data_IF_222872809957
#
_entry.id   IF_222872809957
#
_cell.length_a   1.000
_cell.length_b   1.000
_cell.length_c   1.000
_cell.angle_alpha   90.00
_cell.angle_beta   90.00
_cell.angle_gamma   90.00
#
_symmetry.space_group_name_H-M   'P 1'
#
loop_
_entity.id
_entity.type
_entity.pdbx_description
1 polymer ?
#
# COMPACT_ATOMS: atom_id res chain seq x y z
N UNK A 1 10.43 -9.86 -40.02
CA UNK A 1 10.32 -10.01 -38.74
C UNK A 1 9.78 -11.36 -38.07
N UNK A 2 11.13 -12.33 -37.80
CA UNK A 2 10.42 -13.92 -37.55
C UNK A 2 9.54 -13.66 -35.95
N UNK A 3 8.87 -14.98 -35.76
CA UNK A 3 7.66 -14.51 -34.74
C UNK A 3 8.33 -14.72 -33.61
N UNK A 4 9.67 -15.20 -33.06
CA UNK A 4 10.46 -15.42 -32.28
C UNK A 4 10.70 -14.25 -31.13
N UNK A 5 10.47 -12.99 -32.34
CA UNK A 5 11.20 -11.32 -31.38
C UNK A 5 9.68 -11.20 -30.61
N UNK A 6 8.47 -11.00 -31.13
CA UNK A 6 7.30 -10.53 -30.56
C UNK A 6 7.59 -11.24 -29.17
N UNK A 7 7.29 -12.31 -29.12
CA UNK A 7 7.31 -13.44 -27.91
C UNK A 7 7.99 -13.32 -26.72
N UNK A 8 9.57 -12.86 -27.29
CA UNK A 8 10.08 -12.42 -26.05
C UNK A 8 10.13 -10.83 -25.41
N UNK A 9 9.51 -10.04 -26.29
CA UNK A 9 8.96 -9.01 -26.16
C UNK A 9 8.23 -8.69 -25.08
N UNK A 10 7.24 -9.61 -25.24
CA UNK A 10 5.61 -9.70 -24.42
C UNK A 10 5.93 -10.08 -22.94
N UNK A 11 6.96 -11.43 -23.12
CA UNK A 11 7.69 -11.75 -21.55
C UNK A 11 8.61 -10.90 -21.11
N UNK A 12 9.30 -10.12 -21.92
CA UNK A 12 10.38 -8.75 -21.05
C UNK A 12 9.32 -8.15 -19.95
N UNK A 13 8.49 -6.99 -21.55
CA UNK A 13 7.41 -6.36 -20.70
C UNK A 13 6.54 -6.77 -19.64
N UNK A 14 5.99 -8.32 -19.35
CA UNK A 14 5.28 -8.70 -18.07
C UNK A 14 6.21 -8.74 -17.43
N UNK A 15 7.62 -9.14 -17.39
CA UNK A 15 8.95 -9.25 -15.90
C UNK A 15 9.31 -7.64 -15.43
N UNK A 16 9.27 -7.60 -16.68
CA UNK A 16 9.73 -5.71 -16.08
C UNK A 16 8.55 -5.16 -15.51
N UNK A 17 6.92 -4.99 -15.89
CA UNK A 17 6.29 -4.74 -15.06
C UNK A 17 6.01 -5.44 -14.16
N UNK A 18 6.05 -6.85 -13.54
CA UNK A 18 5.74 -7.07 -12.37
C UNK A 18 7.30 -6.58 -11.49
N UNK A 19 7.94 -6.41 -11.95
CA UNK A 19 9.33 -5.55 -10.84
C UNK A 19 8.72 -4.20 -10.49
N UNK A 20 7.95 -3.19 -11.10
CA UNK A 20 7.37 -2.26 -10.59
C UNK A 20 6.44 -2.38 -9.69
N UNK A 21 5.83 -3.26 -9.38
CA UNK A 21 4.85 -3.59 -8.41
C UNK A 21 5.24 -3.50 -6.92
N UNK A 22 4.48 -2.70 -6.06
CA UNK A 22 5.05 -2.51 -4.96
C UNK A 22 5.04 -4.05 -4.51
N UNK A 23 6.01 -4.49 -3.25
CA UNK A 23 6.39 -5.74 -2.28
C UNK A 23 6.84 -5.49 -1.60
N UNK A 24 5.24 -5.98 -1.18
CA UNK A 24 5.06 -5.72 1.01
C UNK A 24 5.80 -7.15 1.70
N UNK A 25 6.39 -6.55 2.39
CA UNK A 25 6.97 -7.55 3.95
C UNK A 25 5.59 -8.31 4.57
N UNK A 26 5.16 -9.22 4.97
CA UNK A 26 4.33 -9.84 5.65
C UNK A 26 4.70 -9.39 7.24
N UNK A 27 6.38 -9.86 7.31
CA UNK A 27 6.59 -9.76 8.48
C UNK A 27 6.58 -8.27 9.25
N UNK A 28 6.89 -7.37 8.95
CA UNK A 28 6.45 -6.44 9.08
C UNK A 28 5.30 -5.76 10.17
N UNK A 29 5.52 -5.41 11.04
CA UNK A 29 4.54 -4.74 12.16
C UNK A 29 3.80 -3.76 11.75
N UNK A 30 2.73 -3.03 12.00
CA UNK A 30 1.65 -2.49 11.74
C UNK A 30 1.24 -1.77 13.58
N UNK A 31 1.07 -0.39 13.57
CA UNK A 31 0.79 0.55 14.88
C UNK A 31 0.13 1.84 14.61
N UNK A 32 -0.93 1.50 15.63
CA UNK A 32 -1.73 2.93 15.13
C UNK A 32 -0.91 3.67 16.45
N UNK A 33 -1.06 5.56 15.70
CA UNK A 33 0.00 6.08 16.53
C UNK A 33 -1.42 7.44 16.62
N UNK A 34 -1.14 7.68 17.65
CA UNK A 34 -2.45 8.46 18.32
C UNK A 34 -2.12 10.25 18.24
N UNK A 35 -3.08 11.39 17.38
CA UNK A 35 -2.04 12.57 17.71
C UNK A 35 -2.94 13.60 18.40
N UNK A 36 -2.70 13.17 19.66
CA UNK A 36 -3.77 13.67 20.19
C UNK A 36 -5.17 14.43 20.10
N UNK A 37 -6.01 13.11 19.84
CA UNK A 37 -7.09 13.54 19.22
C UNK A 37 -7.28 13.95 17.99
N UNK A 38 -6.19 14.13 17.01
CA UNK A 38 -6.06 13.70 15.49
C UNK A 38 -4.84 15.62 15.41
N UNK A 39 -4.82 16.52 16.41
CA UNK A 39 -4.45 17.89 16.72
C UNK A 39 -2.76 17.80 16.28
N UNK A 40 -2.23 16.33 16.21
CA UNK A 40 -0.89 16.59 15.41
C UNK A 40 -0.76 16.14 14.21
N UNK A 41 -2.14 15.35 13.96
CA UNK A 41 -2.16 14.92 12.29
C UNK A 41 -1.35 15.84 11.34
N UNK A 42 -1.74 17.19 11.19
CA UNK A 42 -1.29 18.00 9.90
C UNK A 42 0.62 17.87 10.04
N UNK A 43 0.72 18.11 11.26
CA UNK A 43 2.35 18.17 11.44
C UNK A 43 2.69 17.04 11.13
N UNK A 44 2.51 15.86 11.97
CA UNK A 44 3.06 14.53 11.68
C UNK A 44 3.13 14.15 10.18
N UNK A 45 2.33 14.73 9.31
CA UNK A 45 2.53 14.36 7.36
C UNK A 45 3.43 15.26 7.44
N UNK A 46 3.07 16.78 7.34
CA UNK A 46 4.35 17.80 7.29
C UNK A 46 5.53 17.62 7.44
N UNK A 47 5.75 17.26 8.40
CA UNK A 47 7.05 17.10 8.60
C UNK A 47 7.72 15.36 9.10
N UNK A 48 7.20 14.44 7.72
CA UNK A 48 7.66 13.26 8.07
C UNK A 48 8.01 12.99 9.24
N UNK A 49 7.14 12.57 10.59
CA UNK A 49 7.38 12.30 11.80
C UNK A 49 6.40 11.25 12.44
N UNK A 50 6.39 10.77 13.19
CA UNK A 50 5.78 10.46 14.49
C UNK A 50 6.16 10.66 15.79
N UNK A 51 5.09 11.14 16.70
CA UNK A 51 6.25 11.56 17.90
C UNK A 51 5.01 10.86 19.12
N UNK A 52 5.74 11.10 20.46
CA UNK A 52 4.91 10.64 21.87
C UNK A 52 5.63 11.45 22.55
N UNK A 53 4.93 12.23 23.74
CA UNK A 53 4.81 12.83 24.82
C UNK A 53 5.64 12.18 25.73
N UNK A 54 5.10 12.47 27.24
CA UNK A 54 6.32 12.51 28.59
C UNK A 54 7.71 12.90 28.14
N UNK A 55 7.90 14.49 27.85
CA UNK A 55 8.79 14.75 27.47
C UNK A 55 10.05 15.16 28.84
N UNK A 56 9.16 14.66 30.06
CA UNK A 56 10.09 14.91 31.20
C UNK A 56 11.24 13.34 31.22
N UNK A 57 10.19 12.06 30.43
CA UNK A 57 11.15 11.14 30.86
C UNK A 57 12.12 10.94 29.52
N UNK A 58 13.30 11.07 29.28
CA UNK A 58 14.08 11.08 28.45
C UNK A 58 14.52 9.56 27.37
N UNK A 59 14.66 9.90 26.17
CA UNK A 59 15.33 8.22 25.56
C UNK A 59 15.94 7.60 26.32
N UNK A 60 17.08 8.58 26.77
CA UNK A 60 18.46 7.54 28.10
C UNK A 60 17.43 7.34 29.05
N UNK A 61 16.31 7.50 29.54
CA UNK A 61 15.74 7.29 30.93
C UNK A 61 15.11 6.08 30.53
N UNK A 62 14.79 5.61 29.55
CA UNK A 62 13.81 4.68 28.85
C UNK A 62 15.01 3.16 28.40
N UNK A 63 15.84 3.89 28.18
CA UNK A 63 17.14 2.49 27.38
C UNK A 63 17.45 2.12 28.73
N UNK A 64 17.50 2.86 29.76
CA UNK A 64 18.31 2.20 30.80
C UNK A 64 17.30 1.51 31.64
N UNK A 65 16.19 1.17 31.50
CA UNK A 65 15.02 0.16 32.01
C UNK A 65 15.53 -1.26 31.74
N UNK A 66 16.15 -1.25 30.34
CA UNK A 66 16.34 -3.15 29.82
C UNK A 66 15.05 -3.51 29.65
N UNK A 67 13.96 -2.60 29.16
CA UNK A 67 12.50 -3.08 28.95
C UNK A 67 11.53 -3.20 30.46
N UNK A 68 12.12 -2.95 31.32
CA UNK A 68 11.50 -3.06 32.29
C UNK A 68 10.21 -1.73 32.72
N UNK A 69 9.19 -2.09 32.49
CA UNK A 69 7.74 -1.71 32.89
C UNK A 69 7.84 -0.95 34.55
N UNK A 70 8.27 -1.99 35.34
CA UNK A 70 8.33 -1.82 37.24
C UNK A 70 9.42 -0.67 37.08
N UNK A 71 10.89 -1.04 36.61
CA UNK A 71 11.51 0.33 36.69
C UNK A 71 11.27 1.88 36.14
N UNK A 72 10.67 1.87 34.76
CA UNK A 72 10.48 2.56 33.99
C UNK A 72 9.32 3.17 34.60
N UNK A 73 8.15 2.52 35.74
CA UNK A 73 6.99 3.47 36.25
C UNK A 73 7.93 3.95 37.57
N UNK A 74 8.88 3.75 38.56
CA UNK A 74 9.27 4.18 39.30
C UNK A 74 9.90 5.47 38.45
N UNK A 75 10.70 5.58 37.34
CA UNK A 75 11.29 6.56 36.80
C UNK A 75 10.37 7.71 36.57
N UNK A 76 9.16 7.38 36.12
CA UNK A 76 7.40 8.29 35.07
C UNK A 76 7.29 8.75 37.32
N UNK A 77 7.21 8.30 38.11
CA UNK A 77 7.10 8.36 39.52
C UNK A 77 7.60 9.76 40.44
N UNK A 78 9.02 9.16 40.02
CA UNK A 78 9.93 10.62 40.29
C UNK A 78 9.89 11.67 39.44
N UNK A 79 10.48 12.07 38.15
CA UNK A 79 9.87 12.76 37.33
C UNK A 79 8.23 13.80 37.15
N UNK A 80 7.42 12.86 37.32
CA UNK A 80 6.45 13.98 37.31
C UNK A 80 5.49 14.68 38.64
N UNK A 81 6.30 13.76 39.81
CA UNK A 81 5.93 14.24 40.76
C UNK A 81 6.70 15.46 41.60
N UNK A 82 7.79 15.48 41.32
CA UNK A 82 8.76 17.34 41.49
C UNK A 82 7.59 18.06 41.00
N UNK A 83 6.91 17.96 39.74
CA UNK A 83 6.19 18.88 39.20
C UNK A 83 5.36 20.08 39.14
N UNK A 84 4.80 18.80 40.62
CA UNK A 84 3.44 19.16 41.34
C UNK A 84 3.11 20.36 42.40
N UNK A 85 4.44 20.99 42.78
CA UNK A 85 4.75 21.91 43.50
C UNK A 85 4.58 23.45 43.38
N UNK A 86 4.14 23.65 42.06
CA UNK A 86 4.43 24.76 41.44
C UNK A 86 2.90 25.22 41.32
N UNK A 87 3.17 26.35 41.66
CA UNK A 87 1.57 27.61 41.27
C UNK A 87 1.24 27.54 39.59
N UNK A 88 0.40 26.66 38.99
CA UNK A 88 -0.18 26.72 38.12
C UNK A 88 -0.64 28.36 37.53
N UNK A 89 0.55 29.45 37.06
CA UNK A 89 -0.06 29.99 36.58
C UNK A 89 -0.10 29.47 34.55
N UNK A 90 -1.43 29.73 34.12
CA UNK A 90 -1.82 29.61 32.73
C UNK A 90 -0.58 29.08 32.05
N UNK A 91 -0.61 27.93 31.35
CA UNK A 91 -0.69 27.58 29.97
C UNK A 91 0.00 26.21 29.92
N UNK A 92 -1.25 24.98 28.94
CA UNK A 92 -0.56 24.07 28.11
C UNK A 92 0.44 22.81 28.91
N UNK A 93 -1.13 22.22 30.01
CA UNK A 93 -0.67 20.92 30.06
C UNK A 93 -1.00 19.49 29.26
N UNK A 94 0.07 19.02 29.09
CA UNK A 94 -0.31 17.39 28.65
C UNK A 94 -2.01 16.63 28.80
N UNK A 95 -2.50 16.74 29.72
CA UNK A 95 -3.51 16.29 30.15
C UNK A 95 -5.13 16.28 29.79
N UNK A 96 -5.51 16.67 28.60
CA UNK A 96 -6.75 16.84 28.45
C UNK A 96 -7.36 15.66 28.21
N UNK A 97 -6.77 14.50 27.91
CA UNK A 97 -7.39 13.12 26.59
C UNK A 97 -8.17 12.39 28.15
N UNK A 98 -8.35 12.92 28.99
CA UNK A 98 -8.64 11.78 30.26
C UNK A 98 -9.76 12.67 30.77
N UNK A 99 -10.36 13.79 30.06
CA UNK A 99 -12.16 14.49 30.93
C UNK A 99 -13.27 13.82 30.70
N UNK A 100 -13.56 12.68 31.22
CA UNK A 100 -14.89 12.42 31.71
C UNK A 100 -14.89 12.73 33.21
N UNK A 101 -15.39 13.89 33.64
CA UNK A 101 -15.14 14.21 35.46
C UNK A 101 -15.79 15.43 35.81
N UNK A 102 -16.97 15.00 36.39
CA UNK A 102 -18.10 16.51 36.07
C UNK A 102 -17.24 17.51 37.26
N UNK A 103 -17.79 18.69 37.10
CA UNK A 103 -17.76 20.10 37.31
C UNK A 103 -17.96 19.70 38.78
N UNK A 104 -16.56 20.28 39.62
CA UNK A 104 -16.46 20.85 41.14
C UNK A 104 -15.50 21.30 41.77
N UNK A 105 -15.11 21.99 41.62
CA UNK A 105 -13.60 23.28 42.33
C UNK A 105 -13.92 22.17 43.43
N UNK A 106 -12.64 21.74 43.85
CA UNK A 106 -11.73 22.24 45.34
C UNK A 106 -10.57 21.35 45.30
N UNK A 107 -9.09 22.36 44.62
CA UNK A 107 -8.13 21.95 45.13
C UNK A 107 -7.45 20.33 45.27
N UNK A 108 -7.54 19.45 43.91
CA UNK A 108 -6.70 18.28 43.71
C UNK A 108 -5.71 17.70 43.38
N UNK A 109 -4.39 18.02 44.73
CA UNK A 109 -3.70 16.96 44.62
C UNK A 109 -3.79 15.78 43.40
N UNK A 110 -3.25 15.76 42.26
CA UNK A 110 -3.59 14.33 41.45
C UNK A 110 -2.97 13.57 41.51
N UNK A 111 -3.12 12.27 42.71
CA UNK A 111 -2.05 11.42 42.90
C UNK A 111 -2.71 10.40 41.44
N UNK A 112 -1.60 10.58 40.10
CA UNK A 112 -2.17 9.64 39.36
C UNK A 112 -1.91 8.15 39.91
N UNK A 113 -3.13 6.94 39.81
CA UNK A 113 -3.04 5.68 39.88
C UNK A 113 -1.96 4.82 39.33
N UNK A 114 -1.47 4.14 40.25
CA UNK A 114 -0.44 3.26 39.30
C UNK A 114 -0.80 2.37 38.32
N UNK A 115 -2.35 2.23 38.32
CA UNK A 115 -2.37 1.85 36.67
C UNK A 115 -2.10 2.88 35.53
N UNK A 116 -2.95 4.13 36.01
CA UNK A 116 -1.74 5.27 35.09
C UNK A 116 -0.14 5.10 34.27
N UNK A 117 0.74 5.45 35.51
CA UNK A 117 2.28 5.59 35.50
C UNK A 117 2.02 3.89 34.60
N UNK A 118 1.39 2.74 35.13
CA UNK A 118 1.76 1.34 34.19
C UNK A 118 1.50 1.63 32.55
N UNK A 119 0.18 2.04 32.55
CA UNK A 119 -0.21 2.27 31.04
C UNK A 119 0.69 3.20 30.48
N UNK A 120 1.23 4.28 30.89
CA UNK A 120 2.26 5.16 30.65
C UNK A 120 3.63 4.08 30.20
N UNK A 121 4.43 3.97 31.74
CA UNK A 121 5.33 3.30 30.86
C UNK A 121 5.55 2.10 29.83
N UNK A 122 4.42 0.90 29.67
CA UNK A 122 4.21 0.08 28.32
C UNK A 122 3.72 1.10 27.24
N UNK A 123 2.90 2.55 26.96
CA UNK A 123 3.29 2.70 25.77
C UNK A 123 4.58 3.51 25.32
N UNK A 124 5.35 4.02 26.37
CA UNK A 124 6.65 4.63 26.18
C UNK A 124 7.91 3.31 25.79
N UNK A 125 7.75 2.42 26.49
CA UNK A 125 8.23 1.26 26.32
C UNK A 125 8.26 0.51 24.85
N UNK A 126 7.10 0.07 24.76
CA UNK A 126 6.23 0.49 23.04
C UNK A 126 6.86 0.88 22.19
N UNK A 127 6.73 2.25 22.38
CA UNK A 127 7.37 3.44 21.28
C UNK A 127 8.86 3.08 20.89
N UNK A 128 9.71 3.07 22.32
CA UNK A 128 10.91 3.08 21.86
C UNK A 128 11.41 1.87 21.54
N UNK A 129 10.95 0.84 21.95
CA UNK A 129 11.75 -0.39 22.18
C UNK A 129 10.83 -1.12 20.92
N UNK A 130 9.83 -1.32 20.86
CA UNK A 130 9.07 -2.40 20.19
C UNK A 130 9.10 -1.91 18.80
N UNK A 131 8.34 -0.39 18.27
CA UNK A 131 8.81 0.01 17.08
C UNK A 131 9.87 0.25 16.62
N UNK A 132 10.38 -0.11 14.93
CA UNK A 132 11.56 -0.59 14.68
C UNK A 132 11.27 -0.22 12.77
N UNK A 133 12.86 0.21 12.45
CA UNK A 133 12.56 0.84 11.05
C UNK A 133 12.35 -0.38 10.14
N UNK A 134 11.24 0.35 9.58
CA UNK A 134 10.51 -0.58 8.28
C UNK A 134 9.31 -0.60 8.23
N UNK A 135 8.64 -1.02 10.04
CA UNK A 135 7.28 -0.60 10.79
C UNK A 135 6.58 0.42 9.85
N UNK A 136 4.98 0.06 9.69
CA UNK A 136 4.21 0.69 9.32
C UNK A 136 3.92 1.10 10.31
N UNK A 137 3.11 2.58 10.39
CA UNK A 137 2.05 3.63 11.23
C UNK A 137 0.98 4.12 10.53
N UNK A 138 -0.19 3.84 11.35
CA UNK A 138 -1.38 4.66 11.02
C UNK A 138 -1.60 5.71 12.14
N UNK A 139 -1.97 6.73 11.52
CA UNK A 139 -2.14 8.04 12.62
C UNK A 139 -3.55 8.33 11.94
N UNK A 140 -4.81 8.39 12.85
CA UNK A 140 -5.65 8.78 12.71
C UNK A 140 -5.95 10.36 12.72
N UNK A 141 -6.79 11.20 11.60
CA UNK A 141 -7.02 12.81 11.55
C UNK A 141 -8.22 13.08 13.05
N UNK A 142 -8.02 13.88 13.05
CA UNK A 142 -9.76 14.24 13.77
C UNK A 142 -10.59 13.70 13.99
N UNK A 143 -11.81 13.36 13.85
CA UNK A 143 -12.58 12.11 14.50
C UNK A 143 -12.18 10.85 13.73
N UNK A 144 -10.83 10.73 13.57
CA UNK A 144 -10.76 9.74 12.40
C UNK A 144 -11.35 9.73 11.35
N UNK A 145 -11.31 10.77 10.71
CA UNK A 145 -11.71 11.01 9.00
C UNK A 145 -11.47 10.13 8.19
N UNK A 146 -10.12 10.39 8.51
CA UNK A 146 -8.71 10.15 7.44
C UNK A 146 -7.80 9.79 8.62
N UNK A 147 -6.86 8.41 7.75
CA UNK A 147 -6.16 7.53 8.11
C UNK A 147 -4.60 7.69 7.42
N UNK A 148 -4.07 8.18 7.83
CA UNK A 148 -2.73 8.60 7.36
C UNK A 148 -1.51 7.23 7.75
N UNK A 149 -1.32 6.71 6.59
CA UNK A 149 -0.38 5.93 6.59
C UNK A 149 1.01 5.73 5.85
N UNK A 150 2.34 5.51 6.59
CA UNK A 150 3.50 5.41 6.28
C UNK A 150 4.72 4.44 6.93
N UNK A 151 5.59 4.04 6.52
CA UNK A 151 6.95 3.49 6.79
C UNK A 151 8.11 4.14 7.90
N UNK A 152 8.06 3.63 8.68
CA UNK A 152 8.90 3.99 9.45
C UNK A 152 10.92 3.89 8.92
N UNK A 153 11.84 4.78 8.42
CA UNK A 153 12.62 4.98 8.17
C UNK A 153 13.76 5.51 7.97
N UNK A 154 14.21 5.37 9.96
CA UNK A 154 15.38 6.02 10.65
C UNK A 154 15.06 5.28 11.65
N UNK A 155 16.22 5.70 12.73
CA UNK A 155 16.35 5.27 13.71
C UNK A 155 15.41 6.83 14.63
N UNK A 156 15.01 6.57 15.95
CA UNK A 156 13.86 7.03 16.51
C UNK A 156 15.54 8.32 17.19
N UNK A 157 14.85 9.44 17.33
CA UNK A 157 15.51 10.66 17.58
C UNK A 157 14.79 11.26 18.90
N UNK A 158 15.66 12.48 19.60
CA UNK A 158 14.53 13.37 20.33
C UNK A 158 15.41 14.74 20.29
N UNK A 159 14.71 15.68 20.27
CA UNK A 159 15.11 16.72 20.16
C UNK A 159 14.90 17.59 21.47
N UNK A 160 16.00 18.44 21.66
CA UNK A 160 16.30 19.57 22.99
C UNK A 160 15.60 20.07 22.80
N UNK A 161 14.86 21.26 23.88
CA UNK A 161 14.39 21.91 24.28
C UNK A 161 14.53 23.37 23.06
N UNK A 162 15.80 23.41 22.74
CA UNK A 162 16.36 25.12 22.12
C UNK A 162 15.77 24.19 20.64
N UNK A 163 15.92 22.79 20.00
CA UNK A 163 15.76 22.72 18.30
C UNK A 163 13.86 22.56 18.89
N UNK A 164 13.07 22.74 19.77
CA UNK A 164 12.16 22.47 19.24
C UNK A 164 11.48 24.02 19.56
N UNK A 165 12.24 24.97 20.54
CA UNK A 165 11.67 26.04 19.96
C UNK A 165 11.85 26.76 18.91
N UNK A 166 13.05 26.34 18.07
CA UNK A 166 13.69 26.90 16.69
C UNK A 166 12.69 26.23 15.28
N UNK A 167 11.63 25.39 15.93
CA UNK A 167 10.72 25.39 14.85
C UNK A 167 9.59 26.41 14.39
N UNK A 168 9.91 26.85 13.07
CA UNK A 168 9.20 27.50 12.87
C UNK A 168 7.64 27.91 13.27
N UNK A 169 7.43 29.28 13.63
CA UNK A 169 5.58 29.01 14.33
C UNK A 169 4.50 28.98 12.48
N UNK A 170 3.93 28.19 12.75
CA UNK A 170 2.93 28.49 11.81
C UNK A 170 1.94 28.45 12.42
N UNK A 171 0.82 29.03 11.78
CA UNK A 171 -0.70 29.59 12.47
C UNK A 171 -1.46 28.25 11.63
N UNK A 172 -1.11 27.52 10.48
CA UNK A 172 -1.70 26.99 9.67
C UNK A 172 -2.14 25.62 10.53
N UNK A 173 -1.27 24.95 11.02
CA UNK A 173 -1.84 23.98 11.60
C UNK A 173 -0.91 23.68 13.35
N UNK A 174 -1.58 23.27 13.71
CA UNK A 174 -0.99 23.36 15.50
C UNK A 174 0.21 22.08 15.72
N UNK A 175 1.45 22.54 15.94
CA UNK A 175 2.98 21.39 16.18
C UNK A 175 3.00 20.75 17.32
N UNK A 176 3.31 19.39 17.20
CA UNK A 176 3.65 19.16 18.61
C UNK A 176 4.89 19.30 19.41
N UNK A 177 4.80 19.15 20.78
CA UNK A 177 5.95 19.66 21.40
C UNK A 177 6.58 18.29 22.12
N UNK A 178 6.59 17.40 20.97
CA UNK A 178 6.67 15.71 21.55
C UNK A 178 8.32 15.99 21.14
N UNK A 179 9.25 15.73 22.09
CA UNK A 179 10.53 15.17 21.76
C UNK A 179 10.56 14.11 21.01
N UNK A 180 10.16 12.84 21.40
CA UNK A 180 10.62 11.61 21.12
C UNK A 180 9.99 11.50 19.95
N UNK A 181 10.85 11.10 18.76
CA UNK A 181 10.12 10.93 17.30
C UNK A 181 10.75 10.02 16.39
N UNK A 182 10.00 9.33 15.86
CA UNK A 182 10.59 8.38 14.90
C UNK A 182 10.21 9.13 13.70
N UNK A 183 11.20 8.99 12.59
CA UNK A 183 10.92 9.70 11.07
C UNK A 183 9.90 8.52 10.50
N UNK A 184 9.30 8.97 9.34
CA UNK A 184 8.13 8.80 8.68
C UNK A 184 8.35 8.78 7.04
N UNK A 185 8.58 7.79 6.31
CA UNK A 185 7.96 7.84 5.19
C UNK A 185 7.16 8.11 4.37
N UNK A 186 5.65 9.30 4.25
CA UNK A 186 4.26 8.82 4.25
C UNK A 186 4.03 8.02 2.79
N UNK A 187 3.15 7.00 2.68
CA UNK A 187 2.55 6.38 1.30
C UNK A 187 1.34 7.44 0.95
N UNK A 188 0.50 8.13 1.81
CA UNK A 188 -0.66 8.64 1.49
C UNK A 188 -2.02 8.05 2.93
N UNK A 189 -2.99 8.90 2.43
CA UNK A 189 -4.40 8.57 3.49
C UNK A 189 -4.90 7.88 2.47
N UNK A 190 -6.02 7.06 3.46
CA UNK A 190 -7.56 6.62 3.05
C UNK A 190 -8.47 7.37 3.68
N UNK A 191 -9.45 7.31 3.41
CA UNK A 191 -10.48 8.14 4.24
C UNK A 191 -11.43 6.59 4.65
N UNK A 192 -11.40 6.58 6.10
CA UNK A 192 -12.69 5.73 6.79
C UNK A 192 -13.94 5.44 5.97
N UNK A 193 -15.01 6.13 5.63
CA UNK A 193 -16.02 6.20 5.08
C UNK A 193 -15.70 4.84 3.61
N UNK A 194 -14.76 5.29 2.87
CA UNK A 194 -14.26 4.21 2.14
C UNK A 194 -13.61 2.90 2.57
N UNK A 195 -13.35 2.62 3.20
CA UNK A 195 -12.17 2.03 4.05
C UNK A 195 -13.00 0.34 4.32
N UNK A 196 -12.78 -0.78 5.27
CA UNK A 196 -13.46 -2.00 5.22
C UNK A 196 -13.65 -1.82 7.00
N UNK A 197 -15.35 -2.02 6.78
CA UNK A 197 -15.82 -1.53 7.96
C UNK A 197 -15.22 -2.86 9.25
N UNK A 198 -14.48 -3.32 9.46
CA UNK A 198 -13.39 -4.40 9.96
C UNK A 198 -12.35 -3.81 10.64
N UNK A 199 -12.06 -1.73 9.84
CA UNK A 199 -11.22 -1.28 10.55
C UNK A 199 -11.47 0.12 11.45
N UNK A 200 -13.13 -0.20 11.83
CA UNK A 200 -13.52 0.41 12.67
C UNK A 200 -12.78 0.42 13.95
N UNK A 201 -13.01 -0.47 14.13
CA UNK A 201 -12.66 -1.68 15.74
C UNK A 201 -11.28 -0.88 15.86
N UNK A 202 -10.38 -1.09 14.73
CA UNK A 202 -8.86 -0.22 15.14
C UNK A 202 -8.92 1.45 15.97
N UNK A 203 -10.11 1.67 15.59
CA UNK A 203 -10.31 3.11 15.42
C UNK A 203 -10.72 3.79 16.73
N UNK A 204 -11.46 2.49 17.21
CA UNK A 204 -11.64 3.04 18.56
C UNK A 204 -10.55 2.14 19.92
N UNK A 205 -9.47 1.73 19.34
CA UNK A 205 -8.59 1.58 20.13
C UNK A 205 -8.14 2.99 21.35
N UNK A 206 -8.18 3.12 22.17
CA UNK A 206 -8.22 3.83 23.49
C UNK A 206 -6.84 4.25 23.89
N UNK A 207 -5.66 3.71 23.15
CA UNK A 207 -4.08 3.41 23.52
C UNK A 207 -3.77 4.51 23.06
N UNK A 208 -2.48 5.18 23.23
CA UNK A 208 -1.73 6.30 22.54
C UNK A 208 -1.12 5.59 21.29
N UNK A 209 -0.67 4.47 21.55
CA UNK A 209 0.24 3.18 20.68
C UNK A 209 -0.17 2.06 21.09
N UNK A 210 -0.98 1.36 19.85
CA UNK A 210 -1.50 -0.28 19.26
C UNK A 210 -1.02 -0.80 18.78
N UNK A 211 -0.56 -1.81 18.88
CA UNK A 211 -0.27 -3.02 17.85
C UNK A 211 -1.86 -3.25 16.91
N UNK A 212 -1.76 -3.40 15.37
CA UNK A 212 -3.01 -3.41 14.54
C UNK A 212 -2.53 -4.64 13.38
N UNK A 213 -1.82 -5.13 13.70
CA UNK A 213 -1.21 -6.45 13.07
C UNK A 213 -2.45 -7.30 12.34
N UNK A 214 -3.83 -7.57 12.91
CA UNK A 214 -4.75 -8.55 12.53
C UNK A 214 -5.72 -7.59 11.46
N UNK A 215 -5.16 -5.91 11.48
CA UNK A 215 -5.90 -5.25 10.07
C UNK A 215 -4.94 -4.98 8.97
N UNK A 216 -3.82 -5.24 8.90
CA UNK A 216 -2.73 -5.71 7.83
C UNK A 216 -3.35 -5.35 6.36
N UNK A 217 -4.29 -6.59 6.48
CA UNK A 217 -5.31 -7.12 4.77
C UNK A 217 -5.89 -6.23 4.28
N UNK A 218 -6.19 -5.23 5.02
CA UNK A 218 -7.39 -3.75 4.94
C UNK A 218 -6.99 -2.78 4.57
N UNK A 219 -5.21 -2.53 5.62
CA UNK A 219 -5.26 -1.25 5.54
C UNK A 219 -4.32 -1.13 4.21
N UNK A 220 -3.47 -2.32 3.92
CA UNK A 220 -2.75 -2.57 2.88
C UNK A 220 -3.59 -2.58 1.55
N UNK A 221 -5.13 -2.71 1.46
CA UNK A 221 -5.92 -2.86 0.36
C UNK A 221 -6.59 -1.45 0.53
N UNK A 222 -6.55 -0.57 1.54
CA UNK A 222 -6.85 0.77 1.55
C UNK A 222 -5.68 1.68 0.86
N UNK A 223 -4.69 1.68 0.59
CA UNK A 223 -3.36 2.12 0.36
C UNK A 223 -3.04 1.70 -1.01
N UNK A 224 -2.90 0.19 -1.47
CA UNK A 224 -2.14 0.14 -2.31
C UNK A 224 -3.29 -0.94 -3.35
N UNK A 225 -3.64 -0.15 -4.26
CA UNK A 225 -4.89 -0.59 -5.32
C UNK A 225 -4.38 -1.80 -5.88
N UNK A 226 -3.26 -2.08 -5.67
CA UNK A 226 -2.29 -3.99 -6.39
C UNK A 226 -1.06 -3.68 -5.46
N UNK A 227 -0.40 -5.05 -5.51
CA UNK A 227 0.97 -5.07 -4.82
C UNK A 227 1.17 -6.75 -4.49
N UNK A 228 2.59 -7.29 -4.09
CA UNK A 228 2.78 -8.21 -3.90
C UNK A 228 3.01 -8.49 -2.85
N UNK A 229 2.73 -9.83 -2.36
CA UNK A 229 2.95 -10.15 -0.65
C UNK A 229 3.24 -11.53 -0.74
N UNK A 230 4.14 -11.91 -0.10
CA UNK A 230 4.29 -13.78 0.20
C UNK A 230 4.05 -14.63 -1.44
N UNK A 231 4.82 -13.77 -2.34
CA UNK A 231 5.00 -14.02 -3.82
C UNK A 231 3.30 -13.86 -4.39
N UNK A 232 2.44 -13.76 -4.05
CA UNK A 232 1.00 -13.31 -4.40
C UNK A 232 0.77 -12.18 -4.99
N UNK A 233 0.36 -11.85 -6.17
CA UNK A 233 -0.60 -10.47 -6.78
C UNK A 233 -1.62 -10.20 -6.35
N UNK A 234 -2.20 -9.40 -5.19
CA UNK A 234 -3.21 -8.35 -4.73
C UNK A 234 -3.06 -7.65 -6.04
N UNK A 235 -4.71 -7.26 -6.73
CA UNK A 235 -5.11 -6.67 -7.28
C UNK A 235 -7.13 -6.07 -6.64
N UNK A 236 -7.04 -4.75 -6.05
CA UNK A 236 -8.51 -3.90 -5.67
C UNK A 236 -9.06 -3.59 -6.72
N UNK A 237 -10.27 -3.52 -7.07
CA UNK A 237 -11.02 -3.01 -7.69
C UNK A 237 -12.29 -2.32 -7.32
N UNK A 238 -12.74 -0.93 -7.64
CA UNK A 238 -13.58 -0.69 -7.10
C UNK A 238 -14.83 -0.45 -8.20
N UNK A 239 -15.94 -1.04 -7.53
CA UNK A 239 -17.24 -0.94 -8.22
C UNK A 239 -17.57 0.26 -8.24
N UNK A 240 -18.13 1.59 -8.44
CA UNK A 240 -18.69 2.33 -8.33
C UNK A 240 -20.15 2.68 -9.14
N UNK A 241 -20.76 1.56 -9.60
CA UNK A 241 -22.11 1.90 -10.30
C UNK A 241 -23.25 1.74 -8.82
N UNK A 242 -24.10 2.99 -8.92
CA UNK A 242 -24.82 3.05 -7.81
C UNK A 242 -26.28 2.14 -8.16
N UNK A 243 -26.53 1.40 -9.08
CA UNK A 243 -27.36 0.43 -8.76
C UNK A 243 -27.05 -1.21 -8.44
N UNK A 244 -28.12 -1.69 -8.29
CA UNK A 244 -27.36 -3.23 -8.28
C UNK A 244 -26.96 -3.94 -8.81
N UNK A 245 -25.75 -4.91 -8.43
CA UNK A 245 -24.84 -5.69 -9.19
C UNK A 245 -25.45 -6.50 -9.59
N UNK A 246 -25.25 -6.65 -11.32
CA UNK A 246 -25.76 -8.04 -11.44
C UNK A 246 -25.30 -9.64 -11.19
N UNK A 247 -25.18 -10.84 -10.67
CA UNK A 247 -24.94 -11.65 -10.21
C UNK A 247 -24.68 -12.60 -11.61
N UNK A 248 -25.06 -12.40 -12.47
CA UNK A 248 -24.31 -13.32 -13.73
C UNK A 248 -23.04 -12.54 -14.30
N UNK A 249 -23.48 -10.94 -14.21
CA UNK A 249 -21.81 -10.50 -14.35
C UNK A 249 -20.86 -10.40 -13.99
N UNK A 250 -21.20 -10.85 -12.05
CA UNK A 250 -20.07 -10.54 -11.29
C UNK A 250 -19.61 -11.69 -11.27
N UNK A 251 -20.56 -12.94 -11.91
CA UNK A 251 -20.59 -14.21 -11.27
C UNK A 251 -19.08 -14.75 -12.36
N UNK A 252 -19.46 -13.88 -13.77
CA UNK A 252 -18.88 -14.15 -14.80
C UNK A 252 -17.29 -13.17 -14.72
N UNK A 253 -17.81 -12.53 -14.13
CA UNK A 253 -16.15 -11.96 -14.05
C UNK A 253 -15.29 -12.51 -13.21
N UNK A 254 -15.47 -12.64 -12.05
CA UNK A 254 -14.91 -13.82 -11.32
C UNK A 254 -14.61 -14.60 -12.15
N UNK A 255 -15.63 -15.49 -12.49
CA UNK A 255 -14.78 -17.14 -12.97
C UNK A 255 -13.48 -17.14 -14.09
N UNK A 256 -13.94 -15.74 -14.84
CA UNK A 256 -13.40 -15.74 -15.97
C UNK A 256 -11.81 -15.39 -15.32
N UNK A 257 -11.58 -14.66 -14.69
CA UNK A 257 -10.51 -14.24 -14.23
C UNK A 257 -9.92 -15.58 -13.81
N UNK A 258 -10.20 -16.29 -13.26
CA UNK A 258 -9.84 -17.39 -12.39
C UNK A 258 -9.50 -18.59 -13.68
N UNK A 259 -10.11 -18.55 -15.12
CA UNK A 259 -9.75 -19.32 -15.39
C UNK A 259 -8.62 -18.81 -16.45
N UNK A 260 -8.83 -17.41 -17.09
CA UNK A 260 -7.60 -17.08 -17.19
C UNK A 260 -6.29 -17.51 -16.73
N UNK A 261 -6.62 -17.11 -15.17
CA UNK A 261 -5.10 -17.09 -14.45
C UNK A 261 -4.32 -18.63 -14.80
N UNK A 262 -5.47 -19.82 -14.46
CA UNK A 262 -5.56 -21.31 -15.06
C UNK A 262 -4.72 -21.85 -16.12
N UNK A 263 -5.65 -20.72 -17.44
CA UNK A 263 -4.83 -21.07 -18.69
C UNK A 263 -3.32 -20.69 -18.52
N UNK A 264 -2.63 -19.56 -18.12
CA UNK A 264 -1.45 -19.15 -18.09
C UNK A 264 -0.48 -20.23 -17.22
N UNK A 265 -1.34 -20.45 -16.15
CA UNK A 265 -0.42 -21.67 -14.85
C UNK A 265 -1.09 -22.45 -14.51
N UNK A 266 -1.40 -23.93 -14.72
CA UNK A 266 -2.50 -25.29 -14.43
C UNK A 266 -2.55 -24.76 -12.76
N UNK A 267 -1.43 -24.75 -12.03
CA UNK A 267 -1.42 -24.20 -10.37
C UNK A 267 -1.65 -23.08 -9.90
N UNK A 268 -2.15 -22.53 -10.64
CA UNK A 268 -2.72 -20.70 -10.35
C UNK A 268 -3.75 -21.33 -9.87
N UNK A 269 -4.30 -20.70 -8.80
CA UNK A 269 -5.11 -20.34 -8.13
C UNK A 269 -5.47 -19.01 -7.61
N UNK A 270 -7.05 -18.41 -8.07
CA UNK A 270 -7.20 -16.97 -7.64
C UNK A 270 -8.64 -17.30 -6.30
N UNK A 271 -8.15 -16.09 -5.07
CA UNK A 271 -9.07 -16.00 -4.12
C UNK A 271 -9.27 -14.92 -3.88
N UNK A 272 -10.68 -14.83 -4.76
CA UNK A 272 -12.03 -13.32 -4.51
C UNK A 272 -12.13 -13.06 -2.95
N UNK A 273 -12.25 -11.65 -2.67
CA UNK A 273 -12.77 -11.23 -2.06
C UNK A 273 -13.82 -9.86 -2.39
N UNK A 274 -15.24 -10.42 -2.09
CA UNK A 274 -16.13 -9.65 -2.75
C UNK A 274 -16.81 -9.01 -1.73
N UNK A 275 -16.84 -7.87 -1.41
CA UNK A 275 -17.59 -6.81 -0.83
C UNK A 275 -18.16 -5.32 -1.50
N UNK A 276 -19.80 -6.12 -2.00
CA UNK A 276 -20.15 -5.26 -3.06
C UNK A 276 -21.56 -5.20 -2.75
N UNK A 277 -21.66 -3.90 -2.46
CA UNK A 277 -23.13 -3.30 -2.25
C UNK A 277 -23.62 -2.11 -2.74
N UNK A 278 -22.90 -1.87 -4.29
CA UNK A 278 -23.24 -0.33 -4.89
C UNK A 278 -22.76 1.04 -3.68
N UNK A 279 -21.93 1.62 -3.34
CA UNK A 279 -20.79 1.06 -4.29
C UNK A 279 -19.97 0.20 -3.58
N UNK A 280 -18.92 -0.73 -4.08
CA UNK A 280 -17.89 -1.36 -3.13
C UNK A 280 -16.92 -2.28 -3.68
N UNK A 281 -15.97 -2.98 -2.92
CA UNK A 281 -14.62 -3.56 -3.56
C UNK A 281 -14.25 -4.90 -3.70
N UNK A 282 -13.67 -5.49 -5.24
CA UNK A 282 -13.48 -6.52 -5.55
C UNK A 282 -11.70 -6.58 -5.42
N UNK A 283 -11.79 -7.53 -4.64
CA UNK A 283 -9.59 -8.16 -4.33
C UNK A 283 -9.56 -9.34 -4.89
N UNK A 284 -8.51 -9.40 -5.46
CA UNK A 284 -8.34 -10.45 -6.34
C UNK A 284 -6.98 -10.92 -6.00
N UNK A 285 -6.77 -12.03 -5.45
CA UNK A 285 -5.78 -12.87 -4.85
C UNK A 285 -5.08 -13.91 -6.00
N UNK A 286 -4.03 -13.48 -6.87
CA UNK A 286 -3.67 -14.49 -7.58
C UNK A 286 -2.53 -15.39 -6.39
N UNK A 287 -2.23 -16.29 -6.80
CA UNK A 287 -0.83 -17.24 -5.83
C UNK A 287 0.29 -16.71 -6.69
N UNK A 288 0.13 -16.89 -7.80
CA UNK A 288 1.41 -16.76 -8.55
C UNK A 288 0.99 -15.31 -9.47
N UNK A 289 1.85 -14.51 -8.99
CA UNK A 289 1.91 -13.26 -9.18
C UNK A 289 2.53 -13.12 -10.89
N UNK A 290 3.28 -13.51 -11.70
CA UNK A 290 2.92 -13.71 -13.35
C UNK A 290 1.16 -13.50 -14.14
N UNK A 291 1.18 -15.07 -13.90
CA UNK A 291 -0.54 -15.62 -14.04
C UNK A 291 -1.00 -14.66 -13.54
N UNK A 292 -1.26 -13.84 -12.57
CA UNK A 292 -2.25 -12.93 -12.18
C UNK A 292 -2.10 -11.80 -12.90
N UNK A 293 -1.05 -11.14 -12.98
CA UNK A 293 -0.93 -9.76 -13.76
C UNK A 293 -0.90 -9.76 -15.90
N UNK A 294 -0.35 -11.39 -15.79
CA UNK A 294 -1.24 -11.64 -17.44
C UNK A 294 -2.76 -11.49 -17.61
N UNK A 295 -3.22 -11.76 -16.61
CA UNK A 295 -4.90 -12.16 -16.31
C UNK A 295 -5.51 -11.00 -16.24
N UNK A 296 -4.86 -10.16 -15.88
CA UNK A 296 -5.44 -8.51 -15.41
C UNK A 296 -4.78 -7.49 -16.43
N UNK A 297 -3.83 -7.95 -17.56
CA UNK A 297 -3.49 -7.60 -18.98
C UNK A 297 -4.38 -7.63 -19.80
N UNK A 298 -5.12 -8.84 -19.50
CA UNK A 298 -5.90 -9.79 -20.65
C UNK A 298 -7.37 -9.01 -20.52
N UNK A 299 -7.62 -9.09 -19.05
CA UNK A 299 -8.69 -8.27 -18.65
C UNK A 299 -9.16 -7.21 -19.46
N UNK A 300 -7.97 -6.22 -18.50
CA UNK A 300 -7.94 -4.68 -19.19
C UNK A 300 -8.34 -4.33 -20.79
N UNK A 301 -8.05 -5.39 -21.79
CA UNK A 301 -7.81 -4.89 -23.11
C UNK A 301 -6.49 -4.71 -23.42
N UNK A 302 -5.85 -4.54 -22.50
CA UNK A 302 -3.99 -4.34 -23.19
C UNK A 302 -3.59 -5.34 -23.78
N UNK A 303 -3.99 -6.91 -23.66
CA UNK A 303 -3.20 -7.74 -24.28
C UNK A 303 -4.53 -8.43 -25.16
N UNK A 304 -5.60 -7.84 -25.78
CA UNK A 304 -6.20 -8.38 -26.45
C UNK A 304 -5.67 -7.78 -28.27
N UNK A 305 -4.85 -6.74 -27.93
CA UNK A 305 -3.91 -5.97 -29.09
C UNK A 305 -3.11 -6.67 -30.10
N UNK A 306 -2.82 -8.06 -28.92
CA UNK A 306 -1.54 -9.04 -30.48
C UNK A 306 -2.31 -9.33 -31.61
N UNK A 307 -3.68 -9.34 -31.61
CA UNK A 307 -3.85 -10.30 -33.09
C UNK A 307 -4.87 -9.33 -33.66
N UNK A 308 -4.73 -7.67 -33.42
CA UNK A 308 -5.17 -7.06 -33.73
C UNK A 308 -6.75 -6.47 -33.65
N UNK A 309 -6.94 -5.38 -33.72
CA UNK A 309 -8.61 -4.77 -33.10
C UNK A 309 -8.48 -3.56 -32.98
N UNK A 310 -10.26 -3.07 -33.00
CA UNK A 310 -10.45 -1.55 -32.84
C UNK A 310 -11.08 -1.56 -31.60
N UNK A 311 -10.38 -0.73 -30.43
CA UNK A 311 -10.61 -0.81 -28.86
C UNK A 311 -11.59 0.57 -29.16
N UNK A 312 -13.03 0.17 -28.70
CA UNK A 312 -14.09 1.48 -28.03
C UNK A 312 -13.76 1.22 -27.20
N UNK A 313 -13.37 2.76 -26.80
CA UNK A 313 -13.74 3.03 -25.14
C UNK A 313 -14.35 4.80 -25.26
N UNK A 314 -15.24 5.24 -24.58
CA UNK A 314 -15.61 6.28 -23.92
C UNK A 314 -15.72 7.23 -25.59
N UNK A 315 -16.68 6.58 -26.41
CA UNK A 315 -16.96 7.45 -27.86
C UNK A 315 -16.06 7.23 -29.21
N UNK A 316 -14.83 7.02 -28.32
CA UNK A 316 -13.53 7.41 -28.89
C UNK A 316 -13.19 5.70 -29.71
N UNK A 317 -12.70 5.79 -30.92
CA UNK A 317 -11.92 4.61 -31.54
C UNK A 317 -10.68 4.69 -31.54
N UNK A 318 -9.72 3.40 -31.04
CA UNK A 318 -7.90 3.50 -31.11
C UNK A 318 -8.00 2.20 -32.03
N UNK A 319 -7.65 2.15 -32.98
CA UNK A 319 -7.20 1.33 -34.12
C UNK A 319 -5.79 0.98 -33.63
N UNK A 320 -5.64 -0.53 -33.09
CA UNK A 320 -3.95 -0.71 -32.80
C UNK A 320 -3.60 -2.24 -33.64
N UNK A 321 -3.07 -1.68 -34.27
CA UNK A 321 -2.49 -2.75 -35.22
C UNK A 321 -2.01 -4.17 -34.80
N UNK A 322 -2.61 -5.17 -34.89
CA UNK A 322 -1.86 -6.49 -34.76
C UNK A 322 -0.64 -6.80 -35.32
N UNK A 323 0.01 -7.58 -33.99
CA UNK A 323 1.35 -8.32 -34.11
C UNK A 323 1.53 -9.63 -34.48
N UNK A 324 0.73 -10.37 -33.49
CA UNK A 324 0.04 -11.67 -33.76
C UNK A 324 -0.18 -12.73 -34.93
N UNK A 325 -0.76 -12.55 -36.44
CA UNK A 325 -0.73 -13.42 -37.11
C UNK A 325 0.30 -14.03 -37.78
N UNK A 326 0.32 -15.27 -37.43
CA UNK A 326 1.08 -16.66 -37.76
C UNK A 326 1.49 -17.18 -36.79
N UNK A 327 0.92 -18.64 -36.88
CA UNK A 327 1.64 -19.67 -35.88
C UNK A 327 1.84 -21.11 -36.61
N UNK A 328 3.20 -21.28 -37.15
CA UNK A 328 3.59 -22.74 -37.44
C UNK A 328 5.20 -23.21 -37.07
N UNK A 329 4.71 -24.29 -36.32
CA UNK A 329 5.97 -25.12 -36.00
C UNK A 329 7.06 -24.62 -36.41
N UNK A 330 7.68 -24.58 -35.40
CA UNK A 330 9.87 -24.83 -35.36
C UNK A 330 10.47 -25.71 -34.29
N UNK A 331 10.55 -26.55 -34.29
CA UNK A 331 11.33 -27.54 -32.50
C UNK A 331 12.80 -27.04 -33.04
N UNK A 332 13.24 -26.13 -32.25
CA UNK A 332 14.69 -26.36 -31.43
C UNK A 332 14.63 -26.56 -30.08
N UNK A 333 15.55 -27.60 -29.95
CA UNK A 333 15.53 -27.94 -28.92
C UNK A 333 16.38 -27.34 -27.53
N UNK A 334 16.39 -25.84 -27.37
CA UNK A 334 16.88 -25.03 -26.41
C UNK A 334 15.75 -24.09 -25.60
N UNK A 335 14.77 -24.07 -25.85
CA UNK A 335 13.48 -23.36 -25.64
C UNK A 335 12.51 -23.90 -24.99
N UNK A 336 12.54 -25.32 -24.10
CA UNK A 336 10.79 -25.60 -23.91
C UNK A 336 10.24 -25.21 -23.20
N UNK A 337 10.71 -24.30 -21.98
CA UNK A 337 10.08 -23.56 -21.30
C UNK A 337 9.33 -22.18 -21.69
N UNK A 338 10.29 -21.59 -22.55
CA UNK A 338 9.74 -20.47 -22.87
C UNK A 338 8.62 -20.48 -24.22
N UNK A 339 8.81 -21.72 -24.69
CA UNK A 339 7.46 -21.94 -25.35
C UNK A 339 6.44 -22.09 -24.75
N UNK A 340 6.26 -23.13 -23.50
CA UNK A 340 5.22 -23.09 -23.06
C UNK A 340 4.47 -21.90 -22.43
N UNK A 341 5.46 -21.23 -21.90
CA UNK A 341 4.86 -20.17 -21.60
C UNK A 341 4.26 -19.05 -22.67
N UNK A 342 4.51 -19.15 -23.49
CA UNK A 342 4.25 -18.43 -25.13
C UNK A 342 2.79 -19.54 -24.99
N UNK A 343 2.65 -20.82 -25.26
CA UNK A 343 1.40 -21.68 -25.80
C UNK A 343 0.42 -21.16 -24.91
N UNK A 344 1.13 -21.07 -23.16
CA UNK A 344 -0.02 -20.51 -22.32
C UNK A 344 -1.14 -19.17 -22.28
N UNK A 345 0.58 -18.34 -22.84
CA UNK A 345 -0.38 -17.00 -23.06
C UNK A 345 -1.34 -16.84 -24.25
N UNK A 346 -1.35 -17.44 -25.26
CA UNK A 346 -1.86 -17.71 -26.53
C UNK A 346 -2.98 -18.10 -25.77
N UNK A 347 -3.23 -19.30 -25.18
CA UNK A 347 -4.80 -19.92 -24.96
C UNK A 347 -5.16 -19.14 -23.97
N UNK A 348 -4.63 -18.42 -22.99
CA UNK A 348 -5.47 -17.33 -22.62
C UNK A 348 -5.40 -16.11 -23.06
N UNK A 349 -5.11 -15.88 -24.05
CA UNK A 349 -5.75 -14.57 -25.01
C UNK A 349 -7.13 -15.23 -25.89
N UNK A 350 -6.88 -16.59 -26.15
CA UNK A 350 -8.06 -16.77 -27.48
C UNK A 350 -9.12 -16.74 -26.02
N UNK A 351 -8.99 -17.89 -24.86
CA UNK A 351 -10.03 -17.70 -24.09
C UNK A 351 -10.56 -15.74 -23.57
N UNK A 352 -9.59 -15.35 -23.31
CA UNK A 352 -10.30 -13.97 -22.95
C UNK A 352 -11.33 -12.99 -24.16
N UNK A 353 -10.35 -13.44 -25.47
CA UNK A 353 -11.89 -13.01 -26.77
C UNK A 353 -13.16 -13.57 -26.61
N UNK A 354 -13.39 -14.81 -26.25
CA UNK A 354 -14.45 -15.51 -25.82
C UNK A 354 -15.10 -15.13 -24.99
N UNK A 355 -14.71 -14.86 -23.79
CA UNK A 355 -15.16 -14.55 -22.40
C UNK A 355 -16.05 -13.29 -22.67
N UNK A 356 -15.83 -12.20 -23.52
CA UNK A 356 -16.61 -11.13 -23.40
C UNK A 356 -16.67 -10.26 -22.49
N UNK A 357 -15.55 -10.16 -21.17
CA UNK A 357 -15.65 -9.78 -19.92
C UNK A 357 -16.10 -8.53 -19.84
N UNK A 358 -17.36 -8.58 -19.26
CA UNK A 358 -18.73 -6.84 -18.67
C UNK A 358 -18.02 -6.88 -17.78
N UNK A 359 -16.89 -5.89 -17.78
CA UNK A 359 -16.13 -4.71 -17.05
C UNK A 359 -17.40 -3.51 -16.77
N UNK A 360 -17.74 -2.75 -18.18
CA UNK A 360 -18.67 -2.05 -18.38
C UNK A 360 -19.71 -1.99 -17.89
N UNK A 361 -20.32 -3.14 -17.67
CA UNK A 361 -21.15 -3.49 -16.83
C UNK A 361 -21.73 -3.16 -15.78
N UNK A 362 -20.08 -4.14 -14.67
CA UNK A 362 -19.44 -3.92 -13.77
C UNK A 362 -19.38 -2.88 -12.82
N UNK A 363 -19.21 -1.43 -13.86
CA UNK A 363 -18.68 -0.31 -13.39
C UNK A 363 -17.24 -0.24 -12.51
N UNK A 364 -16.40 -1.60 -12.49
CA UNK A 364 -15.21 -1.45 -12.42
C UNK A 364 -14.25 -0.33 -12.92
N UNK A 365 -13.67 -0.12 -11.51
CA UNK A 365 -12.49 0.87 -12.10
C UNK A 365 -11.58 0.36 -11.86
N UNK A 366 -10.44 0.26 -13.08
CA UNK A 366 -9.05 -0.62 -12.92
C UNK A 366 -8.27 0.16 -12.53
N UNK A 367 -7.53 -0.20 -11.62
CA UNK A 367 -5.93 0.55 -11.22
C UNK A 367 -5.23 1.46 -12.33
N UNK A 368 -5.58 2.29 -12.89
CA UNK A 368 -4.76 3.05 -13.79
C UNK A 368 -3.23 3.17 -14.00
N UNK A 369 -2.44 3.06 -12.37
CA UNK A 369 -1.56 3.29 -12.49
C UNK A 369 -0.79 1.96 -12.53
N UNK A 370 -1.19 0.53 -12.97
CA UNK A 370 -0.90 -0.70 -13.48
C UNK A 370 -1.21 -0.61 -14.43
N UNK A 371 -2.11 -0.29 -15.15
CA UNK A 371 -2.17 0.13 -16.90
C UNK A 371 -1.21 0.82 -17.76
N UNK A 372 -0.44 1.68 -17.13
CA UNK A 372 0.08 2.88 -17.43
C UNK A 372 1.48 2.07 -17.69
N UNK A 373 1.92 1.57 -16.11
CA UNK A 373 2.88 0.75 -16.32
C UNK A 373 3.31 -0.26 -17.01
N UNK A 374 2.25 -1.28 -17.79
CA UNK A 374 2.79 -2.20 -18.81
C UNK A 374 2.43 -1.74 -20.06
N UNK A 375 1.70 -0.79 -20.60
CA UNK A 375 1.86 0.53 -21.61
C UNK A 375 3.10 0.80 -21.76
N UNK A 376 3.62 1.57 -21.04
CA UNK A 376 4.89 2.34 -21.12
C UNK A 376 6.08 1.21 -21.29
N UNK A 377 5.99 0.39 -20.34
CA UNK A 377 7.23 -0.79 -20.82
C UNK A 377 6.63 -1.44 -22.04
N UNK A 378 5.61 -1.90 -22.43
CA UNK A 378 5.69 -2.48 -23.51
C UNK A 378 5.76 -0.92 -24.76
N UNK A 379 5.80 0.00 -25.15
CA UNK A 379 6.33 1.23 -25.64
C UNK A 379 7.72 0.98 -25.99
N UNK A 380 8.80 1.05 -24.67
CA UNK A 380 9.59 1.01 -24.03
C UNK A 380 10.65 0.00 -25.21
N UNK A 381 9.95 -1.22 -25.10
CA UNK A 381 10.32 -2.54 -25.39
C UNK A 381 10.38 -2.86 -27.27
N UNK A 382 9.09 -2.36 -27.66
CA UNK A 382 8.85 -2.12 -29.00
C UNK A 382 10.37 -1.22 -29.56
N UNK A 383 10.31 -0.08 -28.99
CA UNK A 383 11.19 1.34 -29.34
C UNK A 383 12.81 0.29 -29.31
N UNK A 384 12.88 -0.34 -28.46
CA UNK A 384 14.30 -1.41 -28.19
C UNK A 384 14.60 -2.20 -29.60
N UNK A 385 13.73 -2.81 -29.92
CA UNK A 385 13.49 -3.87 -30.91
C UNK A 385 13.82 -2.77 -31.86
N UNK A 386 13.03 -1.83 -32.47
CA UNK A 386 12.94 -1.15 -33.68
C UNK A 386 14.46 -0.66 -33.84
N UNK A 387 15.25 -0.05 -32.89
CA UNK A 387 16.41 0.25 -32.65
C UNK A 387 17.34 -0.75 -33.07
N UNK A 388 17.37 -2.11 -32.80
CA UNK A 388 18.37 -3.14 -32.75
C UNK A 388 18.24 -3.44 -34.53
N UNK A 389 16.91 -3.87 -34.83
CA UNK A 389 16.73 -3.86 -36.55
C UNK A 389 17.59 -3.22 -37.54
N UNK A 390 17.50 -1.89 -36.99
CA UNK A 390 18.49 -0.69 -37.89
C UNK A 390 19.73 -1.04 -37.64
N UNK A 391 20.13 -1.43 -36.64
CA UNK A 391 21.85 -1.84 -36.21
C UNK A 391 22.16 -3.02 -36.88
N UNK A 392 21.37 -4.29 -37.27
CA UNK A 392 21.79 -5.22 -38.16
C UNK A 392 21.38 -5.31 -39.61
N UNK A 393 20.83 -4.34 -40.03
CA UNK A 393 20.71 -4.14 -41.36
C UNK A 393 21.77 -3.22 -42.09
N UNK A 394 22.51 -2.12 -41.03
CA UNK A 394 23.65 -1.41 -41.57
C UNK A 394 24.91 -2.24 -41.25
N UNK A 395 24.67 -3.53 -40.52
CA UNK A 395 26.03 -4.58 -40.73
C UNK A 395 26.11 -5.78 -41.96
N UNK A 396 25.15 -5.81 -42.29
CA UNK A 396 24.54 -6.97 -43.91
C UNK A 396 24.93 -5.83 -45.06
N UNK A 397 24.67 -4.71 -44.91
CA UNK A 397 24.50 -4.04 -46.59
C UNK A 397 26.44 -3.86 -46.48
N UNK A 398 27.40 -3.82 -45.16
CA UNK A 398 28.77 -3.74 -45.75
C UNK A 398 29.27 -4.96 -45.64
N UNK A 399 29.00 -6.52 -45.56
CA UNK A 399 29.28 -7.56 -45.57
C UNK A 399 29.12 -7.70 -47.00
N UNK A 400 28.38 -7.19 -48.20
CA UNK A 400 28.34 -7.56 -49.25
C UNK A 400 29.04 -6.79 -50.44
N UNK A 401 29.81 -6.01 -50.07
CA UNK A 401 30.62 -4.84 -50.13
C UNK A 401 31.76 -5.43 -49.95
N UNK A 402 32.26 -6.70 -49.48
CA UNK A 402 34.07 -7.38 -49.71
C UNK A 402 34.12 -8.61 -49.89
N UNK A 403 33.00 -8.87 -51.24
CA UNK A 403 33.15 -10.44 -51.89
C UNK A 403 33.67 -9.88 -53.46
#
# INVERSE_FOLDING_TARGET
MSEKNNEAILLNVLKKSLSEIPVLDSSVDYWLVRAKSGQFYTDFNINDYVGIGWNEITLDDIKKTNNSSEQLKNILKEKLIVHTDVPIEDNSSPLDDFLDLEENQEEKKTILSEKQYGTWAGQLLRFVNNLKINDIVVVPSENSEFLLVGKIIDDIYELTDDQLLEQELTTNYKKSQFKKRWPVKWFGYFDRNEADSKLYKMIYAQATLSNINDYKPFINRAIFPYYIQDEQLFISMRVTQPNDIDSEYLGQFIYQYSLLNKSVDDNSKVISKVNVQSEGIIELISNIAPAGLISFALLSGILVAPYGGELKFFGSSIKIPGFLNGYQNNKNKKLENTSKELENLKKASDLAKELKVPISELGIKLPQKLINTIEKNMEEEVKKDSLSEKDSSNKDENSDKES
#
